data_IF_446828926099
#
_entry.id   IF_446828926099
#
_cell.length_a   1.000
_cell.length_b   1.000
_cell.length_c   1.000
_cell.angle_alpha   90.00
_cell.angle_beta   90.00
_cell.angle_gamma   90.00
#
_symmetry.space_group_name_H-M   'P 1'
#
loop_
_entity.id
_entity.type
_entity.pdbx_description
1 polymer ?
#
# COMPACT_ATOMS: atom_id res chain seq x y z
N UNK A 1 55.63 25.24 22.72
CA UNK A 1 53.82 25.46 22.70
C UNK A 1 53.55 25.44 24.21
N UNK A 2 52.63 26.56 24.79
CA UNK A 2 52.34 26.43 26.26
C UNK A 2 51.86 25.20 26.55
N UNK A 3 52.51 24.31 27.51
CA UNK A 3 51.42 23.43 28.40
C UNK A 3 49.62 23.83 28.78
N UNK A 4 49.35 25.01 28.76
CA UNK A 4 47.82 25.60 29.13
C UNK A 4 47.23 25.31 27.99
N UNK A 5 47.90 25.56 26.48
CA UNK A 5 47.15 24.87 25.35
C UNK A 5 47.23 24.05 25.18
N UNK A 6 47.73 23.23 25.45
CA UNK A 6 47.66 21.22 25.34
C UNK A 6 46.74 20.40 26.15
N UNK A 7 46.67 21.47 27.51
CA UNK A 7 45.54 20.78 28.43
C UNK A 7 43.91 21.66 27.74
N UNK A 8 43.67 22.48 27.28
CA UNK A 8 42.60 22.94 26.84
C UNK A 8 42.23 21.69 25.55
N UNK A 9 43.20 21.51 24.27
CA UNK A 9 43.04 21.07 23.41
C UNK A 9 42.81 19.49 23.58
N UNK A 10 43.26 18.68 24.75
CA UNK A 10 42.82 17.53 25.22
C UNK A 10 41.41 17.63 26.17
N UNK A 11 40.77 18.45 27.01
CA UNK A 11 39.66 18.67 27.33
C UNK A 11 38.54 18.72 26.44
N UNK A 12 38.83 19.82 24.49
CA UNK A 12 37.73 19.85 23.52
C UNK A 12 37.52 18.55 23.09
N UNK A 13 39.14 18.06 22.61
CA UNK A 13 38.81 16.29 22.16
C UNK A 13 37.82 15.46 23.21
N UNK A 14 38.10 15.46 24.71
CA UNK A 14 37.23 14.84 25.68
C UNK A 14 35.46 14.99 25.34
N UNK A 15 35.76 16.30 25.58
CA UNK A 15 34.11 16.73 25.16
C UNK A 15 33.93 16.53 23.76
N UNK A 16 34.53 16.37 22.75
CA UNK A 16 33.33 16.05 21.16
C UNK A 16 33.28 14.68 21.36
N UNK A 17 34.06 13.92 21.99
CA UNK A 17 34.00 12.14 21.78
C UNK A 17 32.30 11.85 22.76
N UNK A 18 32.33 12.80 23.99
CA UNK A 18 31.03 13.03 24.80
C UNK A 18 29.77 12.65 23.93
N UNK A 19 30.14 13.93 23.16
CA UNK A 19 28.63 14.68 22.98
C UNK A 19 28.83 13.63 21.14
N UNK A 20 29.16 13.06 20.50
CA UNK A 20 28.76 11.59 19.60
C UNK A 20 28.74 10.37 20.43
N UNK A 21 28.99 10.50 21.62
CA UNK A 21 28.57 9.28 22.27
C UNK A 21 27.03 9.54 22.83
N UNK A 22 26.72 10.93 23.01
CA UNK A 22 25.32 11.24 23.59
C UNK A 22 24.87 10.99 21.55
N UNK A 23 25.00 11.70 21.10
CA UNK A 23 24.05 11.59 19.60
C UNK A 23 23.91 10.11 19.66
N UNK A 24 24.90 8.92 19.07
CA UNK A 24 25.14 7.93 19.09
C UNK A 24 23.78 6.93 19.62
N UNK A 25 23.51 7.35 20.84
CA UNK A 25 23.15 6.37 21.80
C UNK A 25 21.48 7.38 21.36
N UNK A 26 21.23 8.96 21.15
CA UNK A 26 19.84 8.96 20.96
C UNK A 26 19.29 8.42 19.45
N UNK A 27 20.35 8.17 18.64
CA UNK A 27 19.99 7.32 17.50
C UNK A 27 19.37 6.13 17.61
N UNK A 28 20.61 5.31 18.27
CA UNK A 28 19.82 3.98 18.62
C UNK A 28 18.48 3.69 19.48
N UNK A 29 18.44 5.07 20.42
CA UNK A 29 17.01 4.99 21.26
C UNK A 29 16.23 5.24 20.39
N UNK A 30 15.91 6.26 19.47
CA UNK A 30 14.76 6.94 18.30
C UNK A 30 14.36 5.52 17.50
N UNK A 31 15.57 4.42 17.11
CA UNK A 31 15.15 3.42 16.39
C UNK A 31 14.95 2.33 17.05
N UNK A 32 14.99 2.06 18.62
CA UNK A 32 14.61 0.76 18.97
C UNK A 32 12.67 1.52 18.95
N UNK A 33 12.60 2.80 19.76
CA UNK A 33 11.90 3.34 20.04
C UNK A 33 10.26 3.60 18.25
N UNK A 34 11.17 3.31 17.57
CA UNK A 34 10.50 3.53 16.56
C UNK A 34 10.15 1.72 16.39
N UNK A 35 10.46 0.92 16.53
CA UNK A 35 10.00 -0.60 16.73
C UNK A 35 9.07 -0.91 17.81
N UNK A 36 9.00 0.10 18.63
CA UNK A 36 7.94 -0.26 19.87
C UNK A 36 6.49 0.56 19.33
N UNK A 37 6.80 1.37 18.61
CA UNK A 37 5.17 1.97 17.17
C UNK A 37 4.89 1.17 16.41
N UNK A 38 5.48 0.30 16.27
CA UNK A 38 5.12 -0.84 14.82
C UNK A 38 4.58 -1.84 15.46
N UNK A 39 5.24 -1.97 16.74
CA UNK A 39 4.15 -3.14 17.95
C UNK A 39 2.87 -2.00 18.24
N UNK A 40 2.83 -1.27 19.18
CA UNK A 40 1.66 -0.78 19.39
C UNK A 40 0.65 -0.05 18.62
N UNK A 41 0.95 0.06 17.20
CA UNK A 41 -0.12 0.37 16.14
C UNK A 41 -0.49 -1.30 15.75
N UNK A 42 -0.22 -2.13 15.94
CA UNK A 42 -0.88 -3.44 15.96
C UNK A 42 -1.57 -3.98 17.23
N UNK A 43 -1.43 -2.86 18.54
CA UNK A 43 -1.98 -3.32 19.64
C UNK A 43 -3.20 -2.59 20.04
N UNK A 44 -3.41 -1.40 19.56
CA UNK A 44 -4.47 -0.28 19.81
C UNK A 44 -5.86 -0.62 18.85
N UNK A 45 -6.05 -1.63 17.87
CA UNK A 45 -7.07 -1.82 17.42
C UNK A 45 -7.89 -3.33 17.36
N UNK A 46 -7.65 -3.79 18.72
CA UNK A 46 -8.56 -5.47 19.24
C UNK A 46 -9.15 -5.01 20.08
N UNK A 47 -10.01 -3.64 20.73
CA UNK A 47 -10.83 -4.05 21.30
C UNK A 47 -11.97 -4.18 20.57
N UNK A 48 -13.13 -5.33 20.79
CA UNK A 48 -14.68 -5.23 20.43
C UNK A 48 -14.68 -4.47 19.52
N UNK A 49 -14.68 -4.95 17.40
CA UNK A 49 -15.15 -4.71 16.99
C UNK A 49 -15.77 -6.37 16.18
N UNK A 50 -16.17 -6.98 16.56
CA UNK A 50 -17.19 -7.75 16.17
C UNK A 50 -18.20 -6.81 15.17
N UNK A 51 -17.67 -6.09 14.40
CA UNK A 51 -18.33 -5.42 13.39
C UNK A 51 -18.10 -6.56 12.48
N UNK A 52 -19.63 -6.98 12.30
CA UNK A 52 -19.59 -7.74 10.76
C UNK A 52 -19.09 -7.39 9.35
N UNK A 53 -17.71 -7.81 9.30
CA UNK A 53 -17.06 -8.14 8.54
C UNK A 53 -18.52 -9.04 7.42
N UNK A 54 -19.57 -8.46 6.04
CA UNK A 54 -19.66 -9.30 5.83
C UNK A 54 -18.64 -10.65 5.04
N UNK A 55 -19.29 -12.04 5.97
CA UNK A 55 -18.51 -13.38 5.54
C UNK A 55 -19.00 -13.75 4.07
N UNK A 56 -18.53 -13.37 3.40
CA UNK A 56 -18.36 -13.92 2.27
C UNK A 56 -18.30 -15.56 1.84
N UNK A 57 -19.64 -16.01 1.80
CA UNK A 57 -19.78 -17.05 1.93
C UNK A 57 -18.78 -17.78 0.68
N UNK A 58 -17.56 -18.44 0.99
CA UNK A 58 -16.52 -18.90 -0.18
C UNK A 58 -15.21 -18.25 -0.29
N UNK A 59 -14.72 -18.27 1.06
CA UNK A 59 -12.84 -18.06 1.65
C UNK A 59 -12.41 -19.27 0.70
N UNK A 60 -12.50 -18.97 -0.69
CA UNK A 60 -11.60 -19.92 -1.40
C UNK A 60 -9.88 -20.40 -0.66
N UNK A 61 -9.51 -20.95 -0.22
CA UNK A 61 -8.37 -21.38 -0.34
C UNK A 61 -7.23 -21.00 -1.04
N UNK A 62 -6.19 -20.25 -0.05
CA UNK A 62 -4.90 -19.76 -0.99
C UNK A 62 -4.64 -20.68 -2.20
N UNK A 63 -4.65 -19.47 -3.57
CA UNK A 63 -4.47 -20.39 -4.63
C UNK A 63 -2.69 -20.86 -4.61
N UNK A 64 -1.96 -20.53 -3.66
CA UNK A 64 -0.64 -21.20 -3.57
C UNK A 64 -0.38 -22.43 -2.53
N UNK A 65 -1.95 -22.35 -1.31
CA UNK A 65 -1.21 -23.38 -0.15
C UNK A 65 -3.13 -24.01 -0.12
N UNK A 66 -3.90 -24.82 -0.77
CA UNK A 66 -4.34 -25.62 -0.99
C UNK A 66 -5.58 -25.61 0.61
N UNK A 67 -4.08 -26.26 1.30
CA UNK A 67 -5.05 -26.37 2.97
C UNK A 67 -5.28 -24.82 3.87
N UNK A 68 -4.61 -23.77 3.76
CA UNK A 68 -4.68 -22.48 4.22
C UNK A 68 -5.89 -21.76 3.49
N UNK A 69 -6.39 -21.14 4.33
CA UNK A 69 -7.82 -20.13 4.26
C UNK A 69 -7.16 -19.12 3.86
N UNK A 70 -7.63 -18.81 2.15
CA UNK A 70 -7.37 -17.14 1.97
C UNK A 70 -7.93 -16.12 2.69
N UNK A 71 -6.90 -15.31 3.06
CA UNK A 71 -7.27 -13.77 3.67
C UNK A 71 -7.36 -12.37 3.25
N UNK A 72 -6.90 -12.40 1.96
CA UNK A 72 -7.37 -11.26 0.83
C UNK A 72 -6.84 -11.79 -0.31
N UNK A 73 -7.40 -10.81 -1.29
CA UNK A 73 -6.91 -11.10 -2.88
C UNK A 73 -5.80 -10.46 -3.27
N UNK A 74 -5.05 -10.65 -4.32
CA UNK A 74 -4.25 -9.89 -5.32
C UNK A 74 -4.58 -8.73 -6.05
N UNK A 75 -4.19 -7.68 -5.82
CA UNK A 75 -5.12 -6.31 -6.79
C UNK A 75 -4.91 -6.50 -8.38
N UNK A 76 -4.39 -7.34 -8.78
CA UNK A 76 -3.86 -7.67 -10.04
C UNK A 76 -4.76 -8.86 -10.44
N UNK A 77 -4.64 -10.27 -10.07
CA UNK A 77 -5.29 -11.00 -11.14
C UNK A 77 -6.39 -11.79 -9.61
N UNK A 78 -6.45 -11.11 -8.54
CA UNK A 78 -7.88 -11.24 -7.59
C UNK A 78 -7.87 -12.76 -7.38
N UNK A 79 -7.20 -13.39 -7.31
CA UNK A 79 -6.52 -14.73 -6.78
C UNK A 79 -6.44 -14.76 -4.47
N UNK A 80 -7.30 -15.51 -4.13
CA UNK A 80 -7.21 -15.90 -3.19
C UNK A 80 -6.07 -16.04 -2.58
N UNK A 81 -5.28 -15.54 -1.39
CA UNK A 81 -4.24 -15.85 -0.91
C UNK A 81 -4.53 -15.85 0.69
N UNK A 82 -3.45 -16.35 1.24
CA UNK A 82 -3.22 -16.73 2.32
C UNK A 82 -1.68 -15.36 3.28
N UNK A 83 -2.13 -15.05 4.93
CA UNK A 83 -0.94 -14.16 5.38
C UNK A 83 0.01 -14.30 4.57
N UNK A 84 0.71 -15.37 4.38
CA UNK A 84 2.01 -15.89 4.25
C UNK A 84 2.21 -15.46 2.58
N UNK A 85 1.79 -15.83 1.57
CA UNK A 85 1.52 -15.23 0.21
C UNK A 85 1.11 -13.81 -0.18
N UNK A 86 0.28 -13.29 0.88
CA UNK A 86 -0.34 -12.03 0.47
C UNK A 86 0.98 -10.66 0.91
N UNK A 87 1.44 -9.91 0.53
CA UNK A 87 2.36 -9.26 0.54
C UNK A 87 1.88 -7.82 0.22
N UNK A 88 1.91 -6.52 1.06
CA UNK A 88 1.56 -5.33 1.17
C UNK A 88 2.85 -4.84 0.92
N UNK A 89 2.61 -3.69 -0.16
CA UNK A 89 3.34 -2.65 -0.78
C UNK A 89 2.70 -1.57 -1.31
N UNK A 90 2.95 -0.33 -0.50
CA UNK A 90 2.13 0.77 -1.06
C UNK A 90 0.45 1.64 -0.79
N UNK A 91 0.24 0.53 0.41
CA UNK A 91 -0.77 0.18 0.68
C UNK A 91 -1.66 -0.77 -0.27
N UNK A 92 -1.40 -1.24 -1.48
CA UNK A 92 -1.90 -2.49 -1.54
C UNK A 92 -1.46 -4.09 -1.67
N UNK A 93 -2.14 -5.02 -2.00
CA UNK A 93 -2.30 -6.30 -1.49
C UNK A 93 -1.75 -7.46 -2.81
N UNK A 94 -0.55 -7.43 -3.09
CA UNK A 94 0.00 -8.67 -4.33
C UNK A 94 0.13 -10.14 -3.62
N UNK A 95 -0.11 -10.67 -5.10
CA UNK A 95 0.71 -12.07 -4.76
C UNK A 95 2.26 -12.13 -5.29
N UNK A 96 3.41 -13.88 -4.61
CA UNK A 96 4.18 -13.53 -4.91
C UNK A 96 4.48 -13.28 -6.58
N UNK A 97 4.12 -13.71 -7.16
CA UNK A 97 4.04 -13.24 -8.63
C UNK A 97 4.08 -12.38 -9.02
N UNK A 98 2.94 -11.05 -8.63
CA UNK A 98 2.89 -9.99 -9.21
C UNK A 98 2.83 -9.01 -8.47
N UNK A 99 3.41 -8.74 -7.20
CA UNK A 99 4.59 -8.25 -6.79
C UNK A 99 5.77 -8.05 -7.23
N UNK A 100 6.37 -8.31 -7.88
CA UNK A 100 7.63 -8.71 -9.07
C UNK A 100 7.26 -7.36 -9.69
N UNK A 101 6.18 -7.68 -11.09
CA UNK A 101 5.17 -6.96 -12.02
C UNK A 101 5.49 -5.81 -10.96
N UNK A 102 4.69 -5.92 -10.45
CA UNK A 102 4.14 -4.18 -9.84
C UNK A 102 5.90 -3.02 -9.59
N UNK A 103 6.25 -3.99 -8.82
CA UNK A 103 7.97 -3.41 -8.51
C UNK A 103 8.86 -2.83 -9.70
N UNK A 104 8.77 -3.41 -11.00
CA UNK A 104 9.59 -3.30 -11.67
C UNK A 104 8.68 -2.51 -12.79
N UNK A 105 7.60 -1.96 -12.70
CA UNK A 105 6.95 -1.28 -14.02
C UNK A 105 6.38 -0.42 -12.93
N UNK A 106 6.57 0.82 -14.12
CA UNK A 106 5.93 2.54 -13.59
C UNK A 106 4.46 2.03 -14.34
N UNK A 107 3.72 2.68 -13.19
CA UNK A 107 2.06 2.52 -13.30
C UNK A 107 1.63 3.83 -13.59
N UNK A 108 0.64 4.60 -14.34
CA UNK A 108 0.12 5.44 -14.80
C UNK A 108 -1.94 5.24 -14.78
N UNK A 109 -1.95 5.87 -13.87
CA UNK A 109 -3.77 6.42 -14.02
C UNK A 109 -4.05 6.32 -15.44
N UNK A 110 -5.49 5.83 -15.99
CA UNK A 110 -5.86 6.06 -17.26
C UNK A 110 -7.42 6.66 -16.93
N UNK A 111 -7.65 6.23 -15.66
CA UNK A 111 -9.15 6.84 -15.36
C UNK A 111 -9.53 7.34 -13.89
N UNK A 112 -10.26 8.53 -13.74
CA UNK A 112 -11.38 9.04 -12.34
C UNK A 112 -12.12 9.40 -12.68
N UNK A 113 -12.71 7.94 -12.02
CA UNK A 113 -14.24 8.60 -12.03
C UNK A 113 -14.83 8.53 -10.57
N UNK A 114 -15.81 9.07 -9.97
CA UNK A 114 -16.15 9.67 -9.03
C UNK A 114 -17.26 8.70 -9.11
N UNK A 115 -17.72 8.01 -7.73
CA UNK A 115 -18.44 7.31 -7.30
C UNK A 115 -19.15 8.06 -6.24
N UNK A 116 -20.61 7.88 -6.45
CA UNK A 116 -21.48 8.48 -4.57
C UNK A 116 -22.59 7.37 -4.70
N UNK A 117 -23.09 7.23 -3.19
CA UNK A 117 -24.27 6.82 -2.43
C UNK A 117 -25.09 6.80 -4.01
N UNK A 118 -25.37 7.44 -4.33
CA UNK A 118 -26.77 7.41 -5.71
C UNK A 118 -26.03 7.23 -6.88
N UNK A 119 -24.87 6.84 -6.55
CA UNK A 119 -24.19 6.24 -8.28
C UNK A 119 -23.32 5.48 -7.93
N UNK A 120 -23.08 4.39 -7.63
CA UNK A 120 -22.48 3.71 -6.72
C UNK A 120 -21.28 3.05 -8.22
N UNK A 121 -22.50 2.69 -9.62
CA UNK A 121 -22.50 1.48 -10.76
C UNK A 121 -21.74 2.29 -11.20
N UNK A 122 -21.20 3.77 -11.27
CA UNK A 122 -20.42 4.90 -12.29
C UNK A 122 -18.87 3.88 -12.69
N UNK A 123 -18.14 3.39 -11.76
CA UNK A 123 -17.12 2.73 -11.86
C UNK A 123 -17.90 1.21 -12.61
N UNK A 124 -18.46 0.75 -12.46
CA UNK A 124 -18.76 -1.02 -12.47
C UNK A 124 -17.73 -1.29 -14.01
N UNK A 125 -17.51 -0.40 -15.04
CA UNK A 125 -16.92 -0.72 -16.32
C UNK A 125 -15.83 -0.56 -16.52
N UNK A 126 -14.95 0.00 -15.28
CA UNK A 126 -13.39 -0.27 -14.92
C UNK A 126 -13.51 -1.55 -14.67
N UNK A 127 -14.06 -2.46 -13.76
CA UNK A 127 -14.12 -3.35 -12.99
C UNK A 127 -13.82 -4.78 -14.27
N UNK A 128 -14.92 -4.16 -15.22
CA UNK A 128 -15.54 -5.10 -16.26
C UNK A 128 -13.96 -5.19 -17.43
N UNK A 129 -13.52 -4.06 -17.50
CA UNK A 129 -12.83 -3.69 -18.25
C UNK A 129 -11.33 -4.42 -17.83
N UNK A 130 -11.12 -4.21 -16.48
CA UNK A 130 -9.70 -4.71 -15.72
C UNK A 130 -9.93 -6.17 -16.37
N UNK A 131 -11.04 -6.81 -15.70
CA UNK A 131 -11.29 -8.54 -15.90
C UNK A 131 -10.90 -9.08 -17.59
N UNK A 132 -11.62 -8.00 -18.85
CA UNK A 132 -11.32 -8.49 -20.14
C UNK A 132 -10.03 -8.00 -20.56
N UNK A 133 -9.00 -7.23 -19.67
CA UNK A 133 -7.57 -7.68 -19.87
C UNK A 133 -6.74 -8.55 -19.67
N UNK A 134 -7.38 -8.89 -18.65
CA UNK A 134 -6.21 -10.11 -17.66
C UNK A 134 -7.31 -11.43 -18.28
N UNK A 135 -8.45 -11.88 -18.45
CA UNK A 135 -8.44 -12.37 -19.08
C UNK A 135 -8.10 -12.89 -21.10
N UNK A 136 -8.43 -11.88 -21.60
CA UNK A 136 -8.01 -11.98 -23.17
C UNK A 136 -6.51 -11.85 -23.30
N UNK A 137 -5.88 -10.84 -23.00
CA UNK A 137 -4.65 -10.41 -22.89
C UNK A 137 -3.47 -11.33 -21.97
N UNK A 138 -3.77 -11.18 -20.61
CA UNK A 138 -3.12 -11.53 -19.38
C UNK A 138 -1.72 -9.84 -19.51
N UNK A 139 -2.88 -8.62 -19.65
CA UNK A 139 -1.95 -7.85 -19.11
C UNK A 139 -2.47 -6.91 -17.56
N UNK A 140 -1.37 -6.86 -17.33
CA UNK A 140 -1.85 -6.37 -15.59
C UNK A 140 -2.20 -5.53 -15.30
N UNK A 141 -3.28 -5.34 -14.93
CA UNK A 141 -4.14 -3.87 -14.36
C UNK A 141 -4.37 -3.76 -12.69
N UNK A 142 -4.40 -2.57 -12.09
CA UNK A 142 -5.17 -2.58 -11.06
C UNK A 142 -5.85 -1.71 -10.16
N UNK A 143 -6.58 -1.69 -9.49
CA UNK A 143 -7.99 -0.23 -8.94
C UNK A 143 -6.66 0.05 -7.69
N UNK A 144 -7.25 1.24 -7.71
CA UNK A 144 -7.33 1.86 -6.26
C UNK A 144 -8.80 3.16 -6.35
N UNK A 145 -9.18 2.80 -5.25
CA UNK A 145 -10.14 3.85 -4.64
C UNK A 145 -9.69 4.71 -3.77
N UNK A 146 -9.81 6.08 -3.98
CA UNK A 146 -9.34 7.14 -3.11
C UNK A 146 -10.77 7.46 -2.66
N UNK A 147 -10.57 7.81 -1.00
CA UNK A 147 -12.01 8.52 -0.74
C UNK A 147 -11.47 9.95 -0.64
N UNK A 148 -12.77 10.63 -0.58
CA UNK A 148 -12.54 12.24 -0.14
C UNK A 148 -13.56 12.81 0.93
N UNK A 149 -13.73 13.43 1.79
CA UNK A 149 -14.50 13.63 2.50
C UNK A 149 -15.30 15.22 2.12
N UNK A 150 -16.55 15.09 1.59
CA UNK A 150 -16.77 16.47 1.20
C UNK A 150 -17.86 17.05 2.56
N UNK A 151 -16.80 18.00 2.88
CA UNK A 151 -17.29 18.93 4.53
C UNK A 151 -18.59 19.64 3.77
N UNK A 152 -19.00 20.24 2.70
CA UNK A 152 -19.73 21.15 2.95
C UNK A 152 -21.29 20.49 2.16
N UNK A 153 -20.86 19.15 1.53
CA UNK A 153 -22.44 18.31 1.45
C UNK A 153 -22.12 17.45 2.02
N UNK A 154 -21.44 17.21 3.71
CA UNK A 154 -22.02 15.88 4.68
C UNK A 154 -21.86 14.58 4.10
N UNK A 155 -20.38 13.98 3.06
CA UNK A 155 -20.53 12.77 2.62
C UNK A 155 -19.49 12.71 1.92
N UNK A 156 -19.32 11.37 1.92
CA UNK A 156 -17.64 10.69 1.25
C UNK A 156 -18.27 10.07 -0.31
N UNK A 157 -17.27 11.02 -0.59
CA UNK A 157 -17.03 10.54 -2.08
C UNK A 157 -16.00 9.97 -2.78
N UNK A 158 -16.34 9.25 -3.49
CA UNK A 158 -14.78 7.85 -3.54
C UNK A 158 -14.39 7.91 -5.13
N UNK A 159 -13.42 8.04 -5.45
CA UNK A 159 -12.70 8.31 -6.25
C UNK A 159 -11.64 7.06 -7.23
N UNK A 160 -12.72 6.25 -8.14
CA UNK A 160 -12.11 4.82 -8.72
C UNK A 160 -11.22 4.73 -10.24
N UNK A 161 -9.51 4.90 -9.51
CA UNK A 161 -8.90 4.93 -10.54
C UNK A 161 -8.24 3.24 -11.11
N UNK A 162 -8.63 3.28 -12.30
CA UNK A 162 -7.43 2.29 -13.35
C UNK A 162 -6.01 2.47 -12.93
N UNK A 163 -5.13 1.97 -13.11
CA UNK A 163 -4.08 1.65 -13.38
C UNK A 163 -3.56 0.33 -14.36
N UNK A 164 -2.45 1.27 -15.86
CA UNK A 164 -1.55 0.43 -16.29
C UNK A 164 -0.49 0.84 -16.30
N UNK A 165 0.30 -0.11 -16.91
CA UNK A 165 1.98 -0.06 -17.00
C UNK A 165 1.72 1.59 -18.08
N UNK A 166 3.14 2.12 -17.68
CA UNK A 166 3.73 3.32 -18.52
C UNK A 166 3.75 2.77 -20.11
N UNK A 167 4.06 2.14 -20.42
CA UNK A 167 4.21 1.38 -22.05
C UNK A 167 2.23 1.02 -22.50
N UNK A 168 1.84 0.74 -21.90
CA UNK A 168 0.49 0.33 -22.15
C UNK A 168 -0.33 1.73 -22.54
N UNK A 169 -0.03 2.65 -21.56
CA UNK A 169 -1.13 3.86 -21.43
C UNK A 169 -1.90 4.50 -22.65
N UNK A 170 -1.48 4.62 -23.59
CA UNK A 170 -2.04 5.06 -24.95
C UNK A 170 -3.08 4.35 -25.38
N UNK A 171 -2.50 3.46 -25.74
CA UNK A 171 -3.94 1.78 -25.93
C UNK A 171 -4.79 1.69 -25.30
N UNK A 172 -4.38 1.44 -24.32
CA UNK A 172 -5.60 1.17 -23.08
C UNK A 172 -6.39 2.45 -22.96
N UNK A 173 -5.69 3.88 -23.01
CA UNK A 173 -6.64 4.85 -22.54
C UNK A 173 -7.81 4.94 -23.74
N UNK A 174 -7.12 5.23 -24.69
CA UNK A 174 -8.26 4.99 -25.84
C UNK A 174 -9.32 4.07 -25.97
N UNK A 175 -8.95 2.75 -25.77
CA UNK A 175 -10.43 1.76 -26.01
C UNK A 175 -11.00 1.93 -24.56
N UNK A 176 -10.62 2.15 -23.28
CA UNK A 176 -11.76 2.93 -22.25
C UNK A 176 -12.38 3.66 -22.30
N UNK A 177 -12.03 4.53 -22.90
CA UNK A 177 -12.92 6.09 -23.85
C UNK A 177 -13.90 5.60 -24.66
N UNK A 178 -13.50 4.06 -25.11
CA UNK A 178 -14.95 3.99 -26.37
C UNK A 178 -15.77 3.52 -25.33
N UNK A 179 -15.85 2.93 -24.24
CA UNK A 179 -16.80 1.88 -23.64
C UNK A 179 -17.44 2.86 -22.75
N UNK A 180 -16.95 4.36 -21.58
CA UNK A 180 -17.55 5.37 -21.47
C UNK A 180 -18.25 5.90 -22.25
#
# INVERSE_FOLDING_TARGET
>A
MNGSNQIYFLALLGFAFLLIGILSGIVVYLLLKSKDKEKNKKASNSANEDSARPTFEGLQNCHFHENEPGKGSCCMCEKSCCDTCLKEYDGLTFCPEHLRTFSENKWIDITNVKTTPNNPEAAIYIYEFKKELWNSRSIPTYIVTHYKINIDGDHIESYVMLYVRSQDEEVLRNKINQIN
#
